data_IF_864803611481
#
_entry.id   IF_864803611481
#
_cell.length_a   1.000
_cell.length_b   1.000
_cell.length_c   1.000
_cell.angle_alpha   90.00
_cell.angle_beta   90.00
_cell.angle_gamma   90.00
#
_symmetry.space_group_name_H-M   'P 1'
#
loop_
_entity.id
_entity.type
_entity.pdbx_description
1 polymer ?
#
# COMPACT_ATOMS: atom_id res chain seq x y z
N UNK A 1 4.44 36.40 -6.36
CA UNK A 1 4.54 35.11 -5.46
C UNK A 1 3.46 34.94 -4.77
N UNK A 2 2.41 34.75 -5.17
CA UNK A 2 1.23 34.77 -4.04
C UNK A 2 -0.04 33.73 -4.78
N UNK A 3 0.48 33.16 -5.56
CA UNK A 3 -0.48 32.72 -6.58
C UNK A 3 -0.24 31.63 -7.40
N UNK A 4 0.43 30.40 -6.52
CA UNK A 4 1.33 29.35 -7.05
C UNK A 4 0.25 28.12 -6.71
N UNK A 5 -0.65 28.02 -5.87
CA UNK A 5 -0.65 27.19 -5.52
C UNK A 5 -2.19 26.28 -5.78
N UNK A 6 -2.42 26.45 -6.88
CA UNK A 6 -4.04 25.70 -7.45
C UNK A 6 -4.57 25.07 -6.39
N UNK A 7 -5.68 25.51 -5.56
CA UNK A 7 -6.29 24.66 -4.65
C UNK A 7 -6.67 23.02 -5.21
N UNK A 8 -7.13 23.18 -6.33
CA UNK A 8 -7.64 22.33 -7.16
C UNK A 8 -6.49 21.10 -7.24
N UNK A 9 -5.31 21.10 -7.52
CA UNK A 9 -3.92 20.35 -8.28
C UNK A 9 -4.34 20.06 -6.06
N UNK A 10 -3.94 20.09 -5.29
CA UNK A 10 -3.79 20.17 -4.08
C UNK A 10 -4.69 18.37 -3.42
N UNK A 11 -6.10 19.35 -3.85
CA UNK A 11 -6.93 18.27 -3.29
C UNK A 11 -6.88 16.68 -4.57
N UNK A 12 -6.37 17.38 -6.07
CA UNK A 12 -6.51 16.40 -6.91
C UNK A 12 -5.40 15.46 -6.43
N UNK A 13 -3.68 15.58 -5.98
CA UNK A 13 -2.82 14.91 -5.13
C UNK A 13 -3.31 14.47 -4.24
N UNK A 14 -4.15 15.02 -3.61
CA UNK A 14 -4.42 14.03 -2.04
C UNK A 14 -5.72 13.23 -2.42
N UNK A 15 -6.38 13.17 -3.26
CA UNK A 15 -7.31 12.23 -3.69
C UNK A 15 -6.75 11.00 -4.55
N UNK A 16 -5.73 11.25 -5.18
CA UNK A 16 -5.00 10.10 -5.94
C UNK A 16 -4.05 9.33 -4.69
N UNK A 17 -3.45 10.08 -3.82
CA UNK A 17 -3.03 9.46 -2.86
C UNK A 17 -3.46 8.81 -1.68
N UNK A 18 -4.91 9.14 -1.53
CA UNK A 18 -5.85 8.33 -0.58
C UNK A 18 -6.08 7.32 -2.15
N UNK A 19 -6.39 7.51 -2.98
CA UNK A 19 -6.90 6.42 -3.85
C UNK A 19 -5.77 4.84 -3.13
N UNK A 20 -4.49 5.41 -3.60
CA UNK A 20 -3.24 4.50 -3.61
C UNK A 20 -3.25 3.73 -2.27
N UNK A 21 -3.30 4.17 -1.50
CA UNK A 21 -3.15 3.92 -0.06
C UNK A 21 -4.23 2.99 0.21
N UNK A 22 -6.21 3.08 -0.47
CA UNK A 22 -7.18 2.13 -0.28
C UNK A 22 -6.43 1.57 -1.37
N UNK A 23 -5.79 1.07 -2.51
CA UNK A 23 -5.58 0.40 -3.36
C UNK A 23 -4.81 -0.79 -2.65
N UNK A 24 -3.73 -0.52 -1.86
CA UNK A 24 -3.09 -1.28 -1.18
C UNK A 24 -3.60 -1.67 -0.22
N UNK A 25 -4.34 -1.13 0.59
CA UNK A 25 -5.41 -1.70 1.83
C UNK A 25 -6.01 -3.13 1.44
N UNK A 26 -6.78 -2.85 0.53
CA UNK A 26 -7.71 -3.64 -0.54
C UNK A 26 -6.60 -4.94 -1.10
N UNK A 27 -5.43 -5.06 -1.38
CA UNK A 27 -4.86 -5.34 -1.55
C UNK A 27 -3.69 -6.91 -0.91
N UNK A 28 -3.66 -5.88 0.40
CA UNK A 28 -3.01 -6.24 1.68
C UNK A 28 -4.32 -7.35 2.06
N UNK A 29 -5.52 -6.89 2.04
CA UNK A 29 -6.55 -8.02 3.02
C UNK A 29 -6.73 -9.12 1.65
N UNK A 30 -6.91 -8.83 0.58
CA UNK A 30 -6.87 -10.40 -0.26
C UNK A 30 -5.98 -10.98 -0.37
N UNK A 31 -4.26 -10.99 0.19
CA UNK A 31 -3.18 -11.55 0.59
C UNK A 31 -3.44 -11.93 1.71
N UNK A 32 -3.64 -11.46 2.73
CA UNK A 32 -3.71 -12.10 4.32
C UNK A 32 -4.81 -12.96 4.12
N UNK A 33 -6.05 -12.79 2.84
CA UNK A 33 -6.85 -14.09 2.82
C UNK A 33 -6.60 -15.45 2.29
N UNK A 34 -5.90 -14.78 1.39
CA UNK A 34 -5.24 -15.46 0.56
C UNK A 34 -4.13 -16.64 1.18
N UNK A 35 -3.27 -16.38 1.95
CA UNK A 35 -2.28 -16.64 3.08
C UNK A 35 -2.81 -17.46 4.03
N UNK A 36 -3.20 -19.05 4.01
CA UNK A 36 -3.46 -19.72 4.83
C UNK A 36 -3.07 -19.60 6.40
N UNK A 37 -1.95 -18.72 6.77
CA UNK A 37 -1.62 -18.48 8.09
C UNK A 37 -1.85 -17.24 8.40
N UNK A 38 -2.17 -16.77 9.59
CA UNK A 38 -2.36 -16.31 10.45
C UNK A 38 -1.38 -14.85 10.84
N UNK A 39 -1.04 -14.18 9.56
CA UNK A 39 0.37 -13.18 9.50
C UNK A 39 0.20 -12.48 10.93
N UNK A 40 -0.29 -12.32 11.53
CA UNK A 40 -0.32 -11.43 12.92
C UNK A 40 0.08 -12.37 13.60
N UNK A 41 0.31 -13.83 13.73
CA UNK A 41 0.63 -14.56 14.81
C UNK A 41 1.96 -15.41 14.43
N UNK A 42 2.09 -15.23 13.43
CA UNK A 42 3.17 -15.73 12.73
C UNK A 42 4.16 -14.38 12.50
N UNK A 43 4.20 -13.21 12.11
CA UNK A 43 5.11 -12.16 12.26
C UNK A 43 5.39 -11.79 13.75
N UNK A 44 4.13 -11.77 14.77
CA UNK A 44 4.42 -10.89 15.54
C UNK A 44 5.05 -11.48 17.11
N UNK A 45 4.02 -13.05 17.25
CA UNK A 45 4.08 -14.23 18.31
C UNK A 45 5.21 -15.18 17.97
N UNK A 46 5.47 -15.71 16.49
CA UNK A 46 6.50 -16.44 16.16
C UNK A 46 7.52 -15.96 15.40
N UNK A 47 7.44 -14.78 15.79
CA UNK A 47 8.42 -14.00 14.88
C UNK A 47 8.88 -14.92 13.60
N UNK A 48 8.21 -15.38 13.02
CA UNK A 48 9.08 -15.34 11.69
C UNK A 48 9.51 -14.29 10.68
N UNK A 49 10.46 -14.47 10.45
CA UNK A 49 11.05 -13.19 10.08
C UNK A 49 10.86 -13.30 8.39
N UNK A 50 11.03 -15.34 8.10
CA UNK A 50 11.06 -15.48 6.92
C UNK A 50 9.53 -14.98 5.93
N UNK A 51 8.39 -15.43 6.68
CA UNK A 51 7.19 -14.59 6.01
C UNK A 51 7.18 -13.10 6.32
N UNK A 52 7.55 -12.10 7.16
CA UNK A 52 7.63 -11.21 7.27
C UNK A 52 8.73 -10.12 6.33
N UNK A 53 9.65 -10.84 5.73
CA UNK A 53 9.94 -10.73 4.71
C UNK A 53 9.26 -10.61 3.05
N UNK A 54 8.58 -11.90 2.92
CA UNK A 54 7.74 -12.05 2.11
C UNK A 54 6.60 -11.33 1.93
N UNK A 55 5.79 -10.55 3.09
CA UNK A 55 5.05 -9.84 2.95
C UNK A 55 5.47 -8.06 2.55
N UNK A 56 6.66 -8.27 3.55
CA UNK A 56 7.23 -7.15 2.73
C UNK A 56 7.37 -6.86 1.19
N UNK A 57 8.00 -7.91 0.60
CA UNK A 57 8.38 -7.54 -0.55
C UNK A 57 6.91 -7.72 -1.60
N UNK A 58 6.15 -8.38 -0.73
CA UNK A 58 4.66 -8.55 -1.46
C UNK A 58 4.26 -6.91 -1.44
N UNK A 59 4.20 -5.98 -0.01
CA UNK A 59 3.66 -4.76 0.10
C UNK A 59 4.47 -3.90 -0.98
N UNK A 60 6.06 -3.82 -1.62
CA UNK A 60 6.90 -3.03 -2.08
C UNK A 60 6.60 -3.60 -3.21
N UNK A 61 5.99 -4.91 -4.14
CA UNK A 61 5.68 -4.52 -5.07
C UNK A 61 4.33 -4.50 -5.44
N UNK A 62 2.91 -4.17 -4.37
CA UNK A 62 1.56 -3.70 -4.99
C UNK A 62 2.10 -2.49 -5.34
N UNK A 63 2.66 -1.59 -3.91
CA UNK A 63 3.57 0.00 -3.80
C UNK A 63 3.83 0.24 -5.20
N UNK A 64 4.73 -0.18 -5.87
CA UNK A 64 5.46 0.46 -7.07
C UNK A 64 4.00 -0.38 -8.34
N UNK A 65 3.19 -1.39 -8.46
CA UNK A 65 2.00 -1.11 -9.44
C UNK A 65 1.22 0.03 -9.17
N UNK A 66 1.14 0.61 -8.00
CA UNK A 66 0.17 1.65 -7.62
C UNK A 66 0.61 2.54 -8.10
N UNK A 67 2.05 2.84 -7.79
CA UNK A 67 2.91 4.22 -8.27
C UNK A 67 2.63 4.28 -9.84
N UNK A 68 2.83 3.11 -10.98
CA UNK A 68 3.03 2.80 -12.40
C UNK A 68 1.98 2.94 -12.74
N UNK A 69 0.57 3.24 -11.83
CA UNK A 69 -1.06 3.27 -12.50
C UNK A 69 -0.92 4.59 -11.81
N UNK A 70 -0.79 5.63 -11.04
CA UNK A 70 -0.82 6.70 -11.03
C UNK A 70 -0.43 7.57 -11.64
N UNK A 71 0.78 7.30 -12.25
CA UNK A 71 1.85 7.93 -12.96
C UNK A 71 1.32 7.84 -14.32
N UNK A 72 1.20 7.10 -14.89
CA UNK A 72 -0.01 6.57 -16.44
C UNK A 72 -0.60 7.71 -16.53
#
# INVERSE_FOLDING_TARGET
>A
MAGMINLGFVINSLLFSFLGIFVFWVAFLIIDKLTPYHLWKEIIEEKNVALAIVVGAMSLGICIIVAAAIHA
#
